data_IF_396401382795
#
_entry.id   IF_396401382795
#
_cell.length_a   1.000
_cell.length_b   1.000
_cell.length_c   1.000
_cell.angle_alpha   90.00
_cell.angle_beta   90.00
_cell.angle_gamma   90.00
#
_symmetry.space_group_name_H-M   'P 1'
#
loop_
_entity.id
_entity.type
_entity.pdbx_description
1 polymer ?
#
# COMPACT_ATOMS: atom_id res chain seq x y z
N UNK A 1 28.43 -8.63 3.76
CA UNK A 1 29.44 -7.72 3.05
C UNK A 1 30.55 -8.40 2.13
N UNK A 2 31.27 -9.47 2.57
CA UNK A 2 32.44 -9.61 2.17
C UNK A 2 32.51 -10.67 1.10
N UNK A 3 31.45 -11.61 0.24
CA UNK A 3 31.14 -12.21 -0.79
C UNK A 3 31.07 -11.76 -1.88
N UNK A 4 30.63 -9.63 -2.40
CA UNK A 4 30.67 -9.57 -3.61
C UNK A 4 31.99 -8.67 -3.92
N UNK A 5 32.88 -8.98 -2.63
CA UNK A 5 33.93 -8.20 -3.78
C UNK A 5 35.13 -9.04 -3.90
N UNK A 6 34.81 -10.70 -3.51
CA UNK A 6 35.84 -12.34 -4.26
C UNK A 6 35.24 -12.45 -5.42
N UNK A 7 33.83 -12.04 -6.08
CA UNK A 7 33.79 -12.18 -6.70
C UNK A 7 34.26 -11.59 -8.35
N UNK A 8 34.29 -10.33 -7.76
CA UNK A 8 34.64 -9.20 -8.95
C UNK A 8 35.79 -9.36 -8.71
N UNK A 9 36.83 -9.12 -7.83
CA UNK A 9 38.69 -9.56 -8.53
C UNK A 9 38.71 -10.72 -8.95
N UNK A 10 38.15 -11.83 -8.88
CA UNK A 10 38.26 -13.24 -9.64
C UNK A 10 38.67 -13.26 -10.71
N UNK A 11 37.23 -12.27 -11.40
CA UNK A 11 36.79 -11.87 -12.75
C UNK A 11 38.26 -11.56 -13.34
N UNK A 12 38.43 -10.41 -12.82
CA UNK A 12 39.25 -9.33 -13.94
C UNK A 12 40.47 -10.07 -13.60
N UNK A 13 41.16 -10.63 -12.76
CA UNK A 13 42.40 -11.45 -12.85
C UNK A 13 42.72 -12.53 -13.55
N UNK A 14 41.70 -13.32 -13.72
CA UNK A 14 41.67 -14.18 -15.31
C UNK A 14 41.73 -13.89 -16.47
N UNK A 15 41.42 -12.23 -17.19
CA UNK A 15 41.51 -11.73 -17.70
C UNK A 15 43.00 -11.01 -18.29
N UNK A 16 43.95 -11.04 -17.52
CA UNK A 16 45.03 -10.83 -18.04
C UNK A 16 46.06 -11.32 -18.06
N UNK A 17 46.03 -12.29 -17.95
CA UNK A 17 47.23 -13.54 -18.16
C UNK A 17 47.37 -14.55 -19.09
N UNK A 18 48.68 -13.69 -20.18
CA UNK A 18 49.26 -14.13 -21.03
C UNK A 18 49.37 -15.58 -21.00
N UNK A 19 49.25 -16.22 -22.26
CA UNK A 19 49.99 -17.20 -23.26
C UNK A 19 50.15 -18.70 -22.75
N UNK A 20 49.98 -19.39 -23.81
CA UNK A 20 50.18 -21.10 -23.86
C UNK A 20 49.64 -22.26 -22.91
N UNK A 21 49.26 -23.15 -24.35
CA UNK A 21 48.70 -23.95 -24.54
C UNK A 21 49.23 -25.31 -23.21
N UNK A 22 48.70 -25.65 -22.37
CA UNK A 22 48.22 -27.13 -22.38
C UNK A 22 46.91 -28.03 -21.69
N UNK A 23 46.16 -28.74 -22.50
CA UNK A 23 44.97 -29.37 -21.75
C UNK A 23 45.44 -29.71 -20.38
N UNK A 24 44.61 -29.64 -19.52
CA UNK A 24 44.16 -30.29 -18.31
C UNK A 24 42.63 -30.11 -18.36
N UNK A 25 42.36 -31.16 -18.30
CA UNK A 25 41.00 -31.41 -18.48
C UNK A 25 40.57 -31.64 -16.52
N UNK A 26 40.27 -30.40 -15.90
CA UNK A 26 40.45 -29.90 -14.96
C UNK A 26 38.70 -30.28 -14.78
N UNK A 27 38.54 -31.13 -14.32
CA UNK A 27 36.54 -31.16 -14.03
C UNK A 27 36.08 -30.08 -13.31
N UNK A 28 34.83 -29.62 -14.33
CA UNK A 28 33.80 -29.50 -13.69
C UNK A 28 33.80 -29.65 -12.17
N UNK A 29 33.50 -28.77 -10.93
CA UNK A 29 33.00 -29.06 -9.55
C UNK A 29 32.03 -29.82 -9.62
N UNK A 30 32.32 -31.28 -9.83
CA UNK A 30 31.42 -32.45 -10.14
C UNK A 30 30.79 -32.63 -8.83
N UNK A 31 30.25 -31.59 -8.03
CA UNK A 31 29.70 -31.15 -6.46
C UNK A 31 29.09 -29.79 -7.02
N UNK A 32 28.19 -29.27 -6.82
CA UNK A 32 27.55 -27.53 -7.09
C UNK A 32 27.93 -27.38 -5.49
N UNK A 33 27.79 -28.07 -4.30
CA UNK A 33 27.96 -27.32 -3.57
C UNK A 33 29.14 -27.17 -3.10
N UNK A 34 30.08 -27.97 -3.62
CA UNK A 34 31.63 -27.52 -3.47
C UNK A 34 32.04 -26.66 -4.11
N UNK A 35 31.26 -26.03 -5.38
CA UNK A 35 31.88 -25.03 -5.82
C UNK A 35 31.01 -23.95 -5.30
N UNK A 36 30.17 -23.87 -4.68
CA UNK A 36 29.45 -22.78 -3.99
C UNK A 36 30.20 -22.65 -2.00
N UNK A 37 31.65 -23.47 -2.08
CA UNK A 37 32.19 -23.34 -0.94
C UNK A 37 31.24 -23.72 0.54
N UNK A 38 30.57 -24.82 0.19
CA UNK A 38 29.43 -25.11 1.15
C UNK A 38 29.43 -27.10 1.31
N UNK A 39 29.40 -27.29 2.73
CA UNK A 39 29.06 -28.59 2.43
C UNK A 39 28.11 -29.34 1.62
N UNK A 40 27.93 -30.37 1.06
CA UNK A 40 26.48 -30.89 0.70
C UNK A 40 25.41 -30.85 1.48
N UNK A 41 25.19 -30.82 2.42
CA UNK A 41 24.12 -30.62 3.43
C UNK A 41 23.76 -29.34 3.42
N UNK A 42 24.53 -28.41 3.37
CA UNK A 42 24.49 -27.06 3.85
C UNK A 42 23.65 -26.42 2.44
N UNK A 43 24.23 -27.08 1.51
CA UNK A 43 23.73 -26.65 0.12
C UNK A 43 22.20 -27.31 -0.40
N UNK A 44 21.81 -28.09 0.27
CA UNK A 44 20.45 -28.50 0.03
C UNK A 44 19.73 -28.02 1.26
N UNK A 45 20.48 -27.74 2.29
CA UNK A 45 19.36 -26.81 3.21
C UNK A 45 19.14 -25.58 2.54
N UNK A 46 20.00 -24.34 1.86
CA UNK A 46 20.61 -23.31 1.18
C UNK A 46 19.00 -23.41 0.41
N UNK A 47 19.03 -24.46 -0.68
CA UNK A 47 18.01 -24.44 -1.60
C UNK A 47 16.75 -24.87 -1.40
N UNK A 48 16.68 -25.46 -0.53
CA UNK A 48 15.37 -25.41 0.28
C UNK A 48 14.74 -24.14 0.82
N UNK A 49 15.81 -23.26 1.60
CA UNK A 49 15.07 -22.22 2.25
C UNK A 49 14.86 -20.96 0.68
N UNK A 50 15.51 -21.15 -0.48
CA UNK A 50 15.32 -20.11 -1.75
C UNK A 50 14.53 -20.67 -1.81
N UNK A 51 13.58 -22.26 -2.22
CA UNK A 51 12.55 -22.44 -2.47
C UNK A 51 11.74 -21.92 -1.65
N UNK A 52 11.69 -22.20 -0.17
CA UNK A 52 10.44 -21.73 0.43
C UNK A 52 10.30 -20.13 0.57
N UNK A 53 11.12 -19.53 0.49
CA UNK A 53 10.99 -17.66 0.86
C UNK A 53 10.61 -17.64 -0.31
N UNK A 54 10.70 -18.39 -1.78
CA UNK A 54 10.05 -18.40 -2.94
C UNK A 54 8.45 -18.45 -3.11
N UNK A 55 8.11 -19.55 -2.72
CA UNK A 55 6.81 -20.08 -3.01
C UNK A 55 6.00 -19.22 -0.95
N UNK A 56 6.93 -18.63 -0.24
CA UNK A 56 6.02 -17.36 0.71
C UNK A 56 5.87 -15.77 0.26
N UNK A 57 6.14 -15.87 -0.69
CA UNK A 57 6.77 -14.19 -1.55
C UNK A 57 5.51 -14.70 -2.86
N UNK A 58 5.28 -15.71 -3.32
CA UNK A 58 4.96 -15.96 -4.05
C UNK A 58 3.09 -16.00 -3.62
N UNK A 59 2.94 -16.62 -2.81
CA UNK A 59 1.39 -16.22 -1.91
C UNK A 59 1.05 -15.13 -1.13
N UNK A 60 1.73 -14.55 -0.53
CA UNK A 60 1.86 -13.14 -0.34
C UNK A 60 1.53 -12.44 -1.71
N UNK A 61 2.24 -12.63 -2.83
CA UNK A 61 1.79 -11.69 -3.83
C UNK A 61 0.79 -11.70 -4.45
N UNK A 62 0.39 -13.07 -4.26
CA UNK A 62 -0.99 -13.90 -5.10
C UNK A 62 -1.94 -13.52 -4.26
N UNK A 63 -2.04 -13.34 -2.75
CA UNK A 63 -3.15 -12.75 -2.06
C UNK A 63 -3.33 -10.95 -2.29
N UNK A 64 -2.16 -10.02 -2.09
CA UNK A 64 -1.88 -8.83 -2.47
C UNK A 64 -2.88 -8.75 -3.66
N UNK A 65 -2.89 -9.32 -4.48
CA UNK A 65 -3.42 -9.46 -6.14
C UNK A 65 -4.71 -10.13 -5.76
N UNK A 66 -5.20 -10.55 -5.14
CA UNK A 66 -6.99 -10.98 -4.89
C UNK A 66 -7.63 -9.89 -4.30
N UNK A 67 -6.43 -8.73 -3.18
CA UNK A 67 -7.11 -8.11 -2.37
C UNK A 67 -7.76 -6.79 -3.43
N UNK A 68 -6.92 -6.97 -4.16
CA UNK A 68 -6.57 -5.47 -4.94
C UNK A 68 -7.85 -5.95 -6.33
N UNK A 69 -8.19 -6.93 -6.43
CA UNK A 69 -9.25 -7.96 -7.07
C UNK A 69 -10.24 -7.84 -6.51
N UNK A 70 -10.10 -8.11 -5.58
CA UNK A 70 -11.39 -7.53 -4.48
C UNK A 70 -12.17 -6.27 -4.26
N UNK A 71 -11.05 -5.51 -4.15
CA UNK A 71 -11.70 -3.76 -4.07
C UNK A 71 -12.33 -3.34 -5.79
N UNK A 72 -11.79 -3.63 -6.64
CA UNK A 72 -12.07 -3.72 -8.22
C UNK A 72 -13.52 -3.92 -8.33
N UNK A 73 -13.81 -5.44 -7.84
CA UNK A 73 -15.10 -5.56 -7.97
C UNK A 73 -16.17 -4.96 -7.08
N UNK A 74 -15.57 -4.67 -5.78
CA UNK A 74 -16.81 -3.92 -4.98
C UNK A 74 -16.92 -2.47 -5.77
N UNK A 75 -16.29 -1.48 -6.44
CA UNK A 75 -16.13 -0.33 -6.93
C UNK A 75 -16.71 -0.71 -8.55
N UNK A 76 -17.01 -1.87 -9.11
CA UNK A 76 -17.71 -2.05 -10.14
C UNK A 76 -19.18 -2.01 -9.90
N UNK A 77 -19.41 -3.33 -8.31
CA UNK A 77 -20.87 -3.47 -8.38
C UNK A 77 -21.19 -1.94 -7.49
N UNK A 78 -20.42 -1.21 -6.92
CA UNK A 78 -21.17 0.12 -6.37
C UNK A 78 -21.94 1.28 -7.56
N UNK A 79 -20.80 0.75 -8.72
CA UNK A 79 -21.07 2.29 -9.97
C UNK A 79 -21.80 1.10 -11.14
N UNK A 80 -22.06 0.16 -10.69
CA UNK A 80 -23.04 -0.86 -11.96
C UNK A 80 -22.33 -1.04 -12.88
N UNK A 81 -20.76 -0.80 -12.87
CA UNK A 81 -20.17 -1.59 -14.04
C UNK A 81 -20.25 -3.08 -14.75
N UNK A 82 -19.68 -3.37 -15.71
CA UNK A 82 -20.14 -4.79 -16.08
C UNK A 82 -18.68 -5.31 -15.40
N UNK A 83 -18.72 -7.07 -14.93
CA UNK A 83 -18.08 -7.42 -14.15
C UNK A 83 -16.62 -8.16 -14.95
N UNK A 84 -15.32 -8.22 -14.14
CA UNK A 84 -14.56 -8.71 -14.48
C UNK A 84 -13.91 -10.25 -14.36
N UNK A 85 -14.21 -10.90 -15.63
CA UNK A 85 -13.94 -12.31 -15.01
C UNK A 85 -12.53 -12.56 -14.16
N UNK A 86 -11.45 -11.89 -15.06
CA UNK A 86 -10.04 -11.72 -14.89
C UNK A 86 -10.06 -11.72 -13.18
N UNK A 87 -10.76 -10.71 -13.03
CA UNK A 87 -10.99 -10.35 -11.40
C UNK A 87 -11.24 -11.32 -10.63
N UNK A 88 -12.22 -12.19 -11.18
CA UNK A 88 -13.12 -13.24 -10.34
C UNK A 88 -12.18 -14.38 -10.11
N UNK A 89 -11.51 -14.45 -11.36
CA UNK A 89 -10.70 -15.49 -11.33
C UNK A 89 -9.25 -15.76 -10.37
N UNK A 90 -9.13 -14.15 -10.15
CA UNK A 90 -8.00 -14.10 -9.21
C UNK A 90 -8.27 -14.29 -7.58
N UNK A 91 -9.48 -13.75 -7.42
CA UNK A 91 -10.16 -14.11 -6.11
C UNK A 91 -10.00 -15.26 -6.00
N UNK A 92 -10.84 -16.04 -6.53
CA UNK A 92 -11.15 -17.63 -6.41
C UNK A 92 -9.64 -18.36 -6.30
N UNK A 93 -8.22 -18.20 -6.85
CA UNK A 93 -7.11 -18.50 -6.87
C UNK A 93 -6.69 -18.19 -5.94
N UNK A 94 -6.55 -17.49 -4.93
CA UNK A 94 -6.25 -17.25 -3.28
C UNK A 94 -7.65 -17.64 -2.53
N UNK A 95 -8.71 -17.95 -2.95
CA UNK A 95 -9.88 -18.51 -2.21
C UNK A 95 -10.38 -17.52 -2.32
N UNK A 96 -11.50 -17.72 -1.73
CA UNK A 96 -12.80 -16.99 -1.56
C UNK A 96 -13.24 -15.99 0.01
N UNK A 97 -11.85 -16.67 0.46
CA UNK A 97 -11.90 -15.45 1.69
C UNK A 97 -11.23 -14.56 1.66
N UNK A 98 -10.90 -13.17 0.62
CA UNK A 98 -9.94 -12.27 0.57
C UNK A 98 -10.58 -10.82 0.52
N UNK A 99 -10.23 -10.71 1.66
CA UNK A 99 -11.12 -9.02 1.75
C UNK A 99 -10.19 -7.80 0.82
N UNK A 100 -10.83 -6.41 1.33
CA UNK A 100 -10.28 -5.56 0.80
C UNK A 100 -9.09 -5.29 1.52
N UNK A 101 -7.89 -4.78 0.91
CA UNK A 101 -6.37 -3.97 1.84
C UNK A 101 -6.55 -3.59 3.09
N UNK A 102 -6.46 -4.40 4.28
CA UNK A 102 -6.17 -3.64 5.63
C UNK A 102 -5.35 -1.83 5.57
N UNK A 103 -4.84 -1.74 4.80
CA UNK A 103 -4.21 -0.09 4.40
C UNK A 103 -5.39 0.99 4.41
N UNK A 104 -6.63 0.18 3.55
CA UNK A 104 -7.55 1.01 3.07
C UNK A 104 -8.45 0.96 4.31
N UNK A 105 -8.98 0.03 5.15
CA UNK A 105 -9.65 -0.14 6.16
C UNK A 105 -9.43 1.06 7.02
N UNK A 106 -7.95 0.58 7.55
CA UNK A 106 -7.22 1.34 8.20
C UNK A 106 -7.44 3.35 8.00
N UNK A 107 -7.24 3.44 6.70
CA UNK A 107 -7.38 5.08 6.66
C UNK A 107 -9.03 5.19 6.35
N UNK A 108 -9.57 4.52 6.43
CA UNK A 108 -10.67 4.73 6.63
C UNK A 108 -11.91 5.50 8.12
N UNK A 109 -11.44 4.14 9.03
CA UNK A 109 -11.21 4.22 10.03
C UNK A 109 -10.11 5.55 10.59
N UNK A 110 -9.36 6.30 10.49
CA UNK A 110 -8.57 7.44 10.69
C UNK A 110 -9.56 8.99 10.48
N UNK A 111 -9.72 8.25 8.90
CA UNK A 111 -10.65 9.69 8.13
C UNK A 111 -11.98 9.39 9.39
N UNK A 112 -12.64 9.02 9.75
CA UNK A 112 -14.27 8.40 10.42
C UNK A 112 -13.63 9.39 11.64
N UNK A 113 -12.87 9.05 12.63
CA UNK A 113 -12.93 9.81 13.45
C UNK A 113 -12.25 11.20 13.27
N UNK A 114 -11.40 11.68 12.82
CA UNK A 114 -10.79 13.16 12.13
C UNK A 114 -12.31 14.17 12.01
N UNK A 115 -13.13 13.58 11.35
CA UNK A 115 -14.56 14.18 11.40
C UNK A 115 -15.65 13.78 11.91
N UNK A 116 -15.59 13.17 12.78
CA UNK A 116 -16.18 13.00 14.46
C UNK A 116 -15.77 13.97 15.36
N UNK A 117 -14.21 14.60 15.31
CA UNK A 117 -13.87 15.16 16.60
C UNK A 117 -14.37 16.46 16.29
N UNK A 118 -14.46 16.91 14.65
CA UNK A 118 -15.01 18.17 13.70
C UNK A 118 -16.26 18.54 14.33
N UNK A 119 -17.26 17.46 14.05
CA UNK A 119 -18.55 17.55 14.18
C UNK A 119 -19.13 17.49 15.78
N UNK A 120 -18.14 16.97 16.14
CA UNK A 120 -18.36 17.58 17.88
C UNK A 120 -18.86 18.86 17.85
N UNK A 121 -19.43 19.02 19.12
CA UNK A 121 -19.20 19.99 19.74
C UNK A 121 -18.35 21.22 20.40
N UNK A 122 -17.63 19.98 20.86
CA UNK A 122 -16.29 20.40 21.43
C UNK A 122 -15.31 21.24 19.86
N UNK A 123 -15.25 21.05 18.78
CA UNK A 123 -14.63 20.88 17.55
C UNK A 123 -15.43 22.56 17.00
N UNK A 124 -16.64 22.20 17.15
CA UNK A 124 -17.13 23.64 17.11
C UNK A 124 -17.36 24.84 17.51
N UNK A 125 -16.99 24.12 18.92
CA UNK A 125 -16.31 25.82 19.77
C UNK A 125 -14.91 25.89 19.88
N UNK A 126 -13.69 25.24 19.54
CA UNK A 126 -12.63 25.81 18.53
C UNK A 126 -12.77 26.60 17.68
N UNK A 127 -13.82 26.24 16.71
CA UNK A 127 -13.72 27.01 15.54
C UNK A 127 -14.93 28.24 15.89
N UNK A 128 -15.29 28.33 16.90
CA UNK A 128 -16.10 29.58 17.16
C UNK A 128 -15.31 30.36 18.01
N UNK A 129 -13.76 30.12 18.55
CA UNK A 129 -12.75 31.10 19.17
C UNK A 129 -11.89 31.25 18.45
N UNK A 130 -12.34 30.90 16.99
CA UNK A 130 -11.26 32.30 15.54
C UNK A 130 -12.28 33.13 15.09
N UNK A 131 -13.84 33.12 15.61
CA UNK A 131 -15.01 34.23 15.17
C UNK A 131 -15.07 35.60 15.45
N UNK A 132 -14.37 36.86 14.92
CA UNK A 132 -14.32 37.59 16.04
C UNK A 132 -15.69 38.04 16.55
N UNK A 133 -16.43 38.29 17.89
CA UNK A 133 -16.87 38.42 18.18
C UNK A 133 -17.69 39.82 18.14
N UNK A 134 -17.24 40.59 17.28
CA UNK A 134 -17.32 41.87 17.23
C UNK A 134 -18.54 41.45 15.39
N UNK A 135 -17.61 40.84 14.71
CA UNK A 135 -18.61 40.80 13.79
C UNK A 135 -19.43 39.55 13.57
N UNK A 136 -19.84 38.85 14.62
CA UNK A 136 -20.96 38.19 15.42
C UNK A 136 -22.04 38.72 15.51
N UNK A 137 -21.74 39.97 16.57
CA UNK A 137 -22.84 40.96 16.80
C UNK A 137 -23.28 41.99 16.18
N UNK A 138 -22.02 42.35 15.03
CA UNK A 138 -22.64 43.16 13.52
C UNK A 138 -23.75 42.62 12.80
N UNK A 139 -22.90 41.24 12.53
CA UNK A 139 -24.20 40.15 11.47
C UNK A 139 -25.61 39.87 12.51
N UNK A 140 -25.81 39.84 13.69
CA UNK A 140 -26.78 39.75 14.48
C UNK A 140 -27.76 40.73 14.32
N UNK A 141 -26.96 42.14 14.86
CA UNK A 141 -27.77 43.42 14.74
C UNK A 141 -28.51 43.85 13.39
N UNK A 142 -27.58 42.94 11.92
CA UNK A 142 -27.93 43.72 10.75
C UNK A 142 -29.34 42.56 10.84
N UNK A 143 -29.02 41.32 10.84
CA UNK A 143 -30.43 40.83 10.17
C UNK A 143 -31.65 40.83 11.51
N UNK A 144 -31.09 41.76 12.31
CA UNK A 144 -32.41 41.17 13.68
C UNK A 144 -33.08 43.25 12.84
N UNK A 145 -32.49 44.05 12.44
CA UNK A 145 -32.62 44.84 11.58
C UNK A 145 -33.54 44.82 10.13
N UNK A 146 -32.94 43.93 9.51
CA UNK A 146 -33.49 43.21 8.48
C UNK A 146 -34.95 42.49 8.75
N UNK A 147 -34.88 41.90 9.68
CA UNK A 147 -35.94 40.98 9.94
C UNK A 147 -37.37 42.12 10.45
N UNK A 148 -36.82 42.82 11.67
CA UNK A 148 -37.59 44.19 11.89
C UNK A 148 -38.25 44.84 10.49
N UNK A 149 -37.70 45.55 9.24
CA UNK A 149 -38.05 46.15 8.40
C UNK A 149 -38.47 45.24 7.59
N UNK A 150 -38.38 44.22 7.07
CA UNK A 150 -39.53 43.20 6.37
C UNK A 150 -40.73 42.85 6.82
N UNK A 151 -40.81 42.80 8.31
CA UNK A 151 -42.31 42.75 9.10
C UNK A 151 -42.62 44.25 8.95
N UNK A 152 -42.60 45.19 8.75
CA UNK A 152 -42.54 46.36 9.04
C UNK A 152 -43.18 46.82 7.66
N UNK A 153 -42.46 46.42 6.62
CA UNK A 153 -43.18 46.39 4.85
C UNK A 153 -44.47 45.69 4.96
N UNK A 154 -44.35 44.45 5.85
CA UNK A 154 -45.53 43.15 5.37
C UNK A 154 -46.64 43.76 6.40
N UNK A 155 -47.05 44.46 7.77
CA UNK A 155 -48.01 44.86 8.69
C UNK A 155 -48.50 45.99 7.93
N UNK A 156 -47.36 47.16 6.80
CA UNK A 156 -48.52 48.38 6.86
C UNK A 156 -49.37 48.48 5.24
N UNK A 157 -48.91 47.48 4.93
CA UNK A 157 -50.21 46.50 3.47
C UNK A 157 -51.20 46.55 3.87
N UNK A 158 -51.70 46.43 5.32
CA UNK A 158 -52.88 45.33 5.92
C UNK A 158 -53.98 46.40 6.33
#
# INVERSE_FOLDING_TARGET
MSFFLKSMVSSQVKNLGLGGEEKSEDAAPADPAAAAGMTREEYEEYQKQLVEEKMQRDADFLHKKAERATLRTCLREKYRLPKSEQDENMIQMAGDDVDVPEELLKMVDEDATEEEEKDSIFGQMQNLQNMDMDQIKEKAQATLTEMKTKAEEKCSVM
#
